data_IF_945129109070
#
_entry.id   IF_945129109070
#
_cell.length_a   1.000
_cell.length_b   1.000
_cell.length_c   1.000
_cell.angle_alpha   90.00
_cell.angle_beta   90.00
_cell.angle_gamma   90.00
#
_symmetry.space_group_name_H-M   'P 1'
#
loop_
_entity.id
_entity.type
_entity.pdbx_description
1 polymer ?
#
# COMPACT_ATOMS: atom_id res chain seq x y z
N UNK A 1 -43.93 38.81 19.93
CA UNK A 1 -42.00 39.04 19.82
C UNK A 1 -42.15 37.83 20.93
N UNK A 2 -42.65 36.52 20.34
CA UNK A 2 -41.44 35.60 19.41
C UNK A 2 -40.09 36.18 19.30
N UNK A 3 -39.37 34.65 19.71
CA UNK A 3 -39.21 33.19 19.31
C UNK A 3 -38.14 32.91 20.67
N UNK A 4 -38.49 31.78 21.42
CA UNK A 4 -37.70 30.37 21.27
C UNK A 4 -36.77 30.55 20.48
N UNK A 5 -35.49 29.52 20.92
CA UNK A 5 -34.89 28.51 19.78
C UNK A 5 -34.28 27.47 20.50
N UNK A 6 -34.79 26.48 20.35
CA UNK A 6 -34.50 24.83 21.44
C UNK A 6 -33.11 24.61 20.94
N UNK A 7 -32.78 23.56 21.75
CA UNK A 7 -31.58 22.73 21.82
C UNK A 7 -31.97 21.53 20.79
N UNK A 8 -31.44 21.14 19.89
CA UNK A 8 -31.22 20.14 19.01
C UNK A 8 -29.71 19.55 19.05
N UNK A 9 -29.68 18.60 19.85
CA UNK A 9 -29.20 17.19 19.74
C UNK A 9 -29.21 16.33 18.42
N UNK A 10 -27.88 17.19 17.62
CA UNK A 10 -27.92 15.93 15.99
C UNK A 10 -26.99 14.52 16.85
N UNK A 11 -27.90 13.66 17.01
CA UNK A 11 -26.94 12.54 17.06
C UNK A 11 -26.73 12.09 15.74
N UNK A 12 -24.96 12.06 15.59
CA UNK A 12 -24.68 11.74 14.26
C UNK A 12 -24.90 10.30 15.01
N UNK A 13 -25.45 9.32 14.72
CA UNK A 13 -25.33 7.92 14.70
C UNK A 13 -24.38 7.26 14.32
N UNK A 14 -23.23 6.59 14.92
CA UNK A 14 -22.35 5.95 14.67
C UNK A 14 -22.71 4.42 14.32
N UNK A 15 -23.52 4.00 12.83
CA UNK A 15 -23.31 2.97 11.97
C UNK A 15 -21.78 2.46 11.63
N UNK A 16 -21.90 2.17 13.41
CA UNK A 16 -20.13 1.08 13.60
C UNK A 16 -21.30 -0.36 13.15
N UNK A 17 -21.42 -0.53 12.02
CA UNK A 17 -21.60 -2.05 11.71
C UNK A 17 -19.74 -2.72 11.71
N UNK A 18 -19.96 -3.37 12.70
CA UNK A 18 -18.53 -4.42 11.83
C UNK A 18 -18.50 -5.39 10.62
N UNK A 19 -17.52 -4.94 9.93
CA UNK A 19 -17.57 -5.60 8.56
C UNK A 19 -17.36 -6.63 9.04
N UNK A 20 -18.61 -8.06 8.57
CA UNK A 20 -17.93 -9.37 9.02
C UNK A 20 -17.55 -9.57 7.81
N UNK A 21 -16.20 -10.54 8.17
CA UNK A 21 -15.20 -11.24 6.99
C UNK A 21 -16.21 -12.31 6.76
N UNK A 22 -16.93 -12.62 6.47
CA UNK A 22 -18.13 -13.68 5.45
C UNK A 22 -17.12 -13.61 4.28
N UNK A 23 -15.76 -15.18 4.39
CA UNK A 23 -15.51 -15.68 3.59
C UNK A 23 -14.94 -15.46 2.08
N UNK A 24 -13.61 -15.23 2.18
CA UNK A 24 -12.97 -15.17 0.78
C UNK A 24 -12.20 -16.39 0.61
N UNK A 25 -12.55 -17.05 -0.35
CA UNK A 25 -12.22 -18.34 -0.80
C UNK A 25 -10.59 -17.64 -2.37
N UNK A 26 -9.53 -17.52 -2.16
CA UNK A 26 -8.59 -17.48 -3.00
C UNK A 26 -8.30 -18.38 -3.74
N UNK A 27 -9.47 -18.70 -4.76
CA UNK A 27 -9.06 -19.59 -5.58
C UNK A 27 -7.54 -19.44 -6.55
N UNK A 28 -6.69 -19.96 -6.22
CA UNK A 28 -5.46 -19.65 -7.58
C UNK A 28 -5.65 -20.81 -8.25
N UNK A 29 -5.29 -21.00 -9.50
CA UNK A 29 -5.91 -21.59 -10.10
C UNK A 29 -4.57 -22.14 -10.80
N UNK A 30 -4.44 -23.84 -10.73
CA UNK A 30 -2.91 -24.62 -10.97
C UNK A 30 -3.36 -25.28 -12.33
N UNK A 31 -2.74 -25.06 -13.34
CA UNK A 31 -2.60 -25.80 -14.49
C UNK A 31 -2.27 -25.58 -15.27
N UNK A 32 -1.15 -25.80 -16.04
CA UNK A 32 -1.11 -25.96 -17.38
C UNK A 32 -1.83 -26.17 -18.55
N UNK A 33 -2.59 -25.31 -19.66
CA UNK A 33 -2.54 -25.49 -20.87
C UNK A 33 -1.82 -24.99 -22.01
N UNK A 34 -1.41 -25.56 -22.73
CA UNK A 34 -0.80 -25.20 -24.26
C UNK A 34 -1.65 -24.85 -25.04
N UNK A 35 -1.20 -23.57 -25.39
CA UNK A 35 -2.35 -22.81 -26.72
C UNK A 35 -2.69 -23.57 -27.81
N UNK A 36 -3.71 -23.73 -28.04
CA UNK A 36 -4.59 -24.22 -29.50
C UNK A 36 -5.26 -22.96 -29.98
N UNK A 37 -4.70 -22.21 -30.78
CA UNK A 37 -5.37 -21.60 -31.16
C UNK A 37 -7.01 -21.52 -31.82
N UNK A 38 -7.59 -20.15 -31.13
CA UNK A 38 -9.13 -19.82 -30.96
C UNK A 38 -9.46 -19.06 -29.80
N UNK A 39 -8.70 -18.00 -29.22
CA UNK A 39 -9.51 -17.22 -28.21
C UNK A 39 -9.89 -15.77 -28.53
N UNK A 40 -10.74 -15.61 -28.91
CA UNK A 40 -11.91 -13.95 -28.65
C UNK A 40 -11.69 -13.65 -27.43
N UNK A 41 -11.50 -14.36 -26.47
CA UNK A 41 -11.25 -13.73 -24.92
C UNK A 41 -9.88 -12.90 -24.56
N UNK A 42 -8.93 -12.53 -25.30
CA UNK A 42 -7.54 -11.63 -24.78
C UNK A 42 -8.25 -9.91 -24.41
N UNK A 43 -9.67 -9.22 -25.25
CA UNK A 43 -9.70 -8.32 -25.48
C UNK A 43 -10.06 -7.31 -24.03
N UNK A 44 -10.75 -7.80 -22.87
CA UNK A 44 -11.12 -7.05 -22.15
C UNK A 44 -9.90 -6.95 -20.54
N UNK A 45 -8.76 -7.07 -20.88
CA UNK A 45 -7.71 -6.60 -19.94
C UNK A 45 -7.12 -5.26 -20.10
N UNK A 46 -7.33 -5.12 -21.77
CA UNK A 46 -6.59 -3.62 -21.89
C UNK A 46 -7.54 -2.30 -21.83
N UNK A 47 -9.34 -2.48 -21.53
CA UNK A 47 -9.80 -1.64 -21.94
C UNK A 47 -10.04 -0.85 -20.55
N UNK A 48 -9.48 -1.42 -19.14
CA UNK A 48 -9.15 -0.80 -17.46
C UNK A 48 -8.28 0.30 -17.47
N UNK A 49 -7.77 0.48 -18.11
CA UNK A 49 -6.18 1.11 -17.63
C UNK A 49 -7.13 2.99 -18.28
N UNK A 50 -6.72 3.84 -17.62
CA UNK A 50 -7.05 5.23 -17.89
C UNK A 50 -6.19 5.67 -18.91
N UNK A 51 -6.44 6.20 -19.71
CA UNK A 51 -5.14 6.82 -21.06
C UNK A 51 -4.66 7.98 -20.23
N UNK A 52 -3.41 7.92 -20.13
CA UNK A 52 -2.97 9.18 -19.46
C UNK A 52 -1.89 9.33 -20.61
N UNK A 53 -1.23 10.52 -21.30
CA UNK A 53 -0.59 11.49 -22.14
C UNK A 53 0.64 12.22 -21.15
N UNK A 54 1.68 11.45 -21.50
CA UNK A 54 2.51 12.61 -20.97
C UNK A 54 3.41 13.32 -22.36
N UNK A 55 3.94 14.28 -21.96
CA UNK A 55 4.92 15.34 -22.93
C UNK A 55 5.50 15.84 -22.61
N UNK A 56 7.19 15.12 -23.12
CA UNK A 56 8.47 15.30 -23.22
C UNK A 56 9.12 16.57 -23.72
N UNK A 57 10.18 16.68 -23.92
CA UNK A 57 11.26 18.26 -24.11
C UNK A 57 11.16 19.33 -25.06
N UNK A 58 11.19 20.44 -24.49
CA UNK A 58 11.39 21.89 -25.29
C UNK A 58 12.02 21.85 -26.57
N UNK A 59 11.27 22.01 -27.57
CA UNK A 59 10.74 23.08 -28.70
C UNK A 59 10.31 24.54 -28.01
N UNK A 60 11.08 25.71 -28.60
CA UNK A 60 10.92 27.02 -28.03
C UNK A 60 9.67 27.02 -28.59
N UNK A 61 9.18 26.29 -29.23
CA UNK A 61 7.82 26.47 -30.22
C UNK A 61 6.55 25.81 -29.83
N UNK A 62 6.51 25.52 -28.63
CA UNK A 62 4.80 24.57 -28.02
C UNK A 62 5.01 24.92 -27.03
N UNK A 63 3.32 25.18 -26.60
CA UNK A 63 3.11 25.29 -25.32
C UNK A 63 1.89 24.20 -24.81
N UNK A 64 2.43 24.22 -23.49
CA UNK A 64 1.10 22.90 -22.74
C UNK A 64 1.72 21.84 -22.66
N UNK A 65 2.20 21.23 -21.71
CA UNK A 65 1.93 19.61 -20.61
C UNK A 65 0.85 19.34 -20.36
N UNK A 66 0.28 18.09 -21.00
CA UNK A 66 -0.84 17.66 -20.72
C UNK A 66 -1.00 16.81 -18.97
N UNK A 67 0.23 16.41 -18.54
CA UNK A 67 0.34 15.91 -17.13
C UNK A 67 1.57 16.24 -16.52
N UNK A 68 2.00 16.81 -15.20
CA UNK A 68 3.11 16.89 -14.49
C UNK A 68 2.68 16.10 -13.04
N UNK A 69 4.43 15.43 -13.00
CA UNK A 69 4.43 14.54 -12.11
C UNK A 69 5.82 14.95 -11.54
N UNK A 70 5.76 15.08 -10.12
CA UNK A 70 6.26 15.56 -9.33
C UNK A 70 5.98 15.23 -7.75
N UNK A 71 6.98 15.84 -6.88
CA UNK A 71 6.49 16.44 -5.76
C UNK A 71 6.77 17.91 -4.92
N UNK A 72 6.68 19.18 -5.41
CA UNK A 72 7.00 20.27 -5.70
C UNK A 72 6.21 20.94 -4.20
N UNK A 73 5.53 19.88 -2.94
CA UNK A 73 4.41 20.49 -2.45
C UNK A 73 4.61 19.60 -0.83
N UNK A 74 4.65 19.64 -0.07
CA UNK A 74 4.81 19.36 1.14
C UNK A 74 3.19 19.34 1.30
N UNK A 75 2.70 18.05 2.21
CA UNK A 75 1.38 17.46 2.37
C UNK A 75 1.40 17.09 3.63
N UNK A 76 1.47 17.58 4.64
CA UNK A 76 2.37 17.21 5.81
C UNK A 76 1.05 17.70 7.16
N UNK A 77 0.39 18.87 6.39
CA UNK A 77 -0.57 19.33 7.12
C UNK A 77 -1.90 19.64 6.81
N UNK A 78 -2.62 19.96 6.97
CA UNK A 78 -4.44 20.29 6.85
C UNK A 78 -3.89 22.05 5.97
N UNK A 79 -3.44 22.94 5.68
CA UNK A 79 -3.12 23.76 5.04
C UNK A 79 -2.50 23.60 3.85
N UNK A 80 -1.62 22.76 3.89
CA UNK A 80 -0.71 22.44 2.32
C UNK A 80 -1.80 22.18 1.26
N UNK A 81 -2.53 21.35 1.85
CA UNK A 81 -3.67 20.92 0.87
C UNK A 81 -4.49 21.76 -0.21
N UNK A 82 -4.65 22.90 0.78
CA UNK A 82 -5.44 24.58 0.18
C UNK A 82 -4.47 24.84 -0.82
N UNK A 83 -3.11 24.63 -0.90
CA UNK A 83 -2.02 24.97 -1.29
C UNK A 83 -2.36 24.46 -3.24
N UNK A 84 -2.54 22.92 -2.62
CA UNK A 84 -2.69 22.07 -3.33
C UNK A 84 -3.58 22.13 -4.21
N UNK A 85 -4.83 22.82 -3.56
CA UNK A 85 -6.05 22.96 -4.38
C UNK A 85 -5.62 24.24 -5.35
N UNK A 86 -5.04 25.30 -4.61
CA UNK A 86 -5.16 26.81 -5.94
C UNK A 86 -4.14 26.20 -6.65
N UNK A 87 -2.95 25.21 -6.65
CA UNK A 87 -2.09 24.97 -7.47
C UNK A 87 -2.74 24.32 -8.54
N UNK A 88 -3.34 23.20 -8.32
CA UNK A 88 -4.20 22.53 -9.32
C UNK A 88 -5.74 23.34 -9.66
N UNK A 89 -5.91 23.91 -9.34
CA UNK A 89 -6.96 24.29 -10.39
C UNK A 89 -6.43 25.69 -11.30
N UNK A 90 -4.73 26.64 -10.84
CA UNK A 90 -4.38 26.82 -11.76
C UNK A 90 -3.79 25.75 -12.82
N UNK A 91 -3.45 24.51 -12.72
CA UNK A 91 -3.01 23.89 -13.55
C UNK A 91 -3.65 23.26 -14.94
N UNK A 92 -5.12 22.87 -13.63
CA UNK A 92 -6.41 22.80 -14.74
C UNK A 92 -6.90 23.70 -15.83
N UNK A 93 -6.72 25.09 -14.98
CA UNK A 93 -7.60 26.08 -15.51
C UNK A 93 -6.17 26.16 -17.32
N UNK A 94 -4.92 25.59 -17.15
CA UNK A 94 -3.99 25.89 -18.71
C UNK A 94 -4.21 24.00 -19.65
N UNK A 95 -5.68 23.43 -18.87
CA UNK A 95 -5.04 22.25 -19.59
C UNK A 95 -4.13 21.10 -18.85
N UNK A 96 -3.78 21.47 -17.94
CA UNK A 96 -2.77 20.62 -17.60
C UNK A 96 -3.16 19.70 -16.26
N UNK A 97 -3.39 18.27 -16.18
CA UNK A 97 -3.26 17.31 -15.25
C UNK A 97 -2.22 17.19 -14.27
N UNK A 98 -2.27 17.09 -12.75
CA UNK A 98 -1.13 16.41 -12.06
C UNK A 98 -0.92 15.63 -11.39
N UNK A 99 -0.02 14.19 -11.16
CA UNK A 99 0.08 13.30 -10.70
C UNK A 99 1.00 13.69 -9.72
N UNK A 100 0.64 13.07 -8.43
CA UNK A 100 1.82 13.70 -7.27
C UNK A 100 2.76 11.94 -6.93
N UNK A 101 3.96 11.89 -6.35
CA UNK A 101 4.63 10.97 -5.74
C UNK A 101 4.67 11.20 -4.10
N UNK A 102 4.42 9.79 -3.91
CA UNK A 102 4.36 9.25 -2.52
C UNK A 102 5.09 8.20 -2.21
N UNK A 103 6.19 8.60 -1.05
CA UNK A 103 6.72 6.98 -0.61
C UNK A 103 4.90 6.44 -0.06
N UNK A 104 4.68 4.87 -0.07
CA UNK A 104 3.51 4.23 0.29
C UNK A 104 3.97 4.18 1.47
N UNK A 105 5.13 3.45 2.56
CA UNK A 105 4.96 3.49 4.08
C UNK A 105 5.17 4.68 4.89
N UNK A 106 5.65 5.33 4.11
CA UNK A 106 5.70 6.99 4.69
C UNK A 106 5.14 8.20 4.53
N UNK A 107 4.22 8.86 4.35
CA UNK A 107 2.99 9.63 4.00
C UNK A 107 3.63 11.02 4.19
N UNK A 108 4.81 11.32 4.67
CA UNK A 108 5.29 12.54 5.66
C UNK A 108 7.16 12.12 5.66
N UNK A 109 7.83 13.24 5.84
CA UNK A 109 9.31 13.00 6.56
C UNK A 109 9.47 13.63 7.68
N UNK A 110 7.95 14.69 7.76
CA UNK A 110 8.02 15.50 9.01
C UNK A 110 8.07 14.77 10.02
N UNK A 111 8.61 15.14 10.94
CA UNK A 111 8.80 14.76 12.77
C UNK A 111 7.28 14.87 13.47
N UNK A 112 6.68 16.16 13.13
CA UNK A 112 5.53 16.91 13.80
C UNK A 112 3.98 15.94 12.69
N UNK A 113 4.13 15.35 11.63
CA UNK A 113 2.94 14.39 11.45
C UNK A 113 2.31 13.75 11.61
N UNK A 114 2.73 12.45 12.87
CA UNK A 114 2.12 11.45 13.76
C UNK A 114 1.05 12.50 14.63
N UNK A 115 1.91 13.52 15.24
CA UNK A 115 1.52 14.32 16.30
C UNK A 115 0.32 15.36 15.72
N UNK A 116 -0.10 16.27 14.89
CA UNK A 116 -0.74 16.34 13.87
C UNK A 116 -2.11 15.37 13.70
N UNK A 117 -1.79 14.35 12.57
CA UNK A 117 -2.72 13.37 12.73
C UNK A 117 -3.12 12.69 13.76
N UNK A 118 -3.14 12.98 14.99
CA UNK A 118 -3.29 12.09 16.19
C UNK A 118 -2.94 10.78 15.59
N UNK A 119 -1.45 10.06 15.35
CA UNK A 119 -1.52 9.03 14.89
C UNK A 119 -0.39 8.66 15.86
N UNK A 120 -0.47 7.05 16.56
CA UNK A 120 0.79 6.69 17.09
C UNK A 120 1.10 5.41 16.51
N UNK A 121 2.80 5.23 17.39
CA UNK A 121 2.87 4.53 16.30
C UNK A 121 2.47 3.10 16.91
N UNK A 122 2.35 3.22 18.16
CA UNK A 122 1.24 1.66 18.60
C UNK A 122 0.30 0.97 17.68
N UNK A 123 -0.39 2.09 17.15
CA UNK A 123 -1.63 2.22 16.53
C UNK A 123 -1.27 1.84 14.86
N UNK A 124 -0.85 2.72 14.68
CA UNK A 124 -0.34 3.11 12.68
C UNK A 124 1.19 1.68 12.43
N UNK A 125 1.92 1.56 12.96
CA UNK A 125 3.60 1.68 12.92
C UNK A 125 3.32 -0.42 13.23
N UNK A 126 4.63 -0.62 12.25
CA UNK A 126 4.94 -2.22 12.65
C UNK A 126 5.80 -2.02 14.29
N UNK A 127 5.21 -3.55 14.26
CA UNK A 127 5.83 -3.70 15.98
C UNK A 127 7.07 -4.88 16.09
N UNK A 128 8.19 -4.78 16.41
CA UNK A 128 8.81 -5.95 16.29
C UNK A 128 8.38 -7.38 17.42
N UNK A 129 9.77 -8.39 17.22
CA UNK A 129 9.27 -9.08 18.30
C UNK A 129 9.87 -9.36 19.78
N UNK A 130 10.15 -8.19 20.08
CA UNK A 130 10.31 -7.74 21.59
C UNK A 130 9.13 -6.38 21.91
N UNK A 131 8.38 -6.39 21.08
CA UNK A 131 7.29 -5.72 21.35
C UNK A 131 7.35 -3.60 21.29
N UNK A 132 8.88 -3.74 20.30
CA UNK A 132 8.98 -2.22 20.04
C UNK A 132 8.19 -2.26 18.55
N UNK A 133 7.00 -0.92 19.31
CA UNK A 133 6.72 0.12 17.73
C UNK A 133 7.66 0.79 17.05
N UNK A 134 7.83 1.08 15.89
CA UNK A 134 9.09 1.72 15.09
C UNK A 134 8.90 2.49 14.06
N UNK A 135 9.14 3.57 14.31
CA UNK A 135 9.06 4.58 12.61
C UNK A 135 10.49 5.32 12.73
N UNK A 136 10.58 5.15 11.48
CA UNK A 136 12.07 5.15 10.65
C UNK A 136 11.88 6.43 9.21
N UNK A 137 11.28 7.50 9.67
CA UNK A 137 11.27 8.11 8.68
C UNK A 137 12.80 8.89 7.87
N UNK A 138 12.37 9.45 7.00
CA UNK A 138 11.26 9.57 6.40
C UNK A 138 10.62 8.00 5.60
N UNK A 139 11.34 6.64 5.66
CA UNK A 139 11.24 5.75 5.09
C UNK A 139 9.55 4.71 5.83
N UNK A 140 9.26 4.92 6.74
CA UNK A 140 8.36 4.18 7.50
C UNK A 140 7.64 5.01 8.76
N UNK A 141 6.46 5.32 8.37
CA UNK A 141 5.38 5.66 9.44
C UNK A 141 4.89 4.57 10.06
N UNK A 142 3.89 3.63 9.12
CA UNK A 142 2.51 3.06 9.28
C UNK A 142 2.71 1.31 8.08
N UNK A 143 2.33 0.78 8.48
CA UNK A 143 2.20 -1.00 8.10
C UNK A 143 0.83 -1.16 7.64
N UNK A 144 0.12 -1.49 6.46
CA UNK A 144 -0.48 -1.87 5.36
C UNK A 144 -1.43 -2.66 6.58
N UNK A 145 -1.03 -3.54 7.32
CA UNK A 145 -2.21 -4.48 7.97
C UNK A 145 -3.04 -3.71 8.95
N UNK A 146 -2.16 -2.37 9.78
CA UNK A 146 -2.96 -2.06 10.57
C UNK A 146 -4.12 -0.92 10.34
N UNK A 147 -5.58 -1.27 10.70
CA UNK A 147 -6.40 -0.22 10.43
C UNK A 147 -6.43 1.08 10.72
N UNK A 148 -5.83 1.50 11.47
CA UNK A 148 -5.78 2.98 11.68
C UNK A 148 -4.78 3.16 10.55
N UNK A 149 -3.40 2.97 10.68
CA UNK A 149 -3.09 3.42 9.20
C UNK A 149 -3.80 3.39 7.74
N UNK A 150 -4.63 2.20 7.74
CA UNK A 150 -5.39 1.85 6.43
C UNK A 150 -6.25 3.31 6.16
N UNK A 151 -7.31 3.44 7.31
CA UNK A 151 -8.08 4.63 7.81
C UNK A 151 -7.20 5.59 7.55
N UNK A 152 -6.45 6.39 7.74
CA UNK A 152 -5.94 7.45 7.69
C UNK A 152 -4.94 7.72 6.36
N UNK A 153 -4.39 6.52 5.73
CA UNK A 153 -4.12 6.23 4.32
C UNK A 153 -5.66 6.95 3.40
N UNK A 154 -6.65 6.41 3.53
CA UNK A 154 -7.88 6.34 2.47
C UNK A 154 -8.14 7.81 2.94
N UNK A 155 -8.19 7.97 3.98
CA UNK A 155 -8.70 9.76 4.03
C UNK A 155 -7.43 10.62 3.49
N UNK A 156 -6.28 10.76 3.95
CA UNK A 156 -5.64 11.24 2.70
C UNK A 156 -5.44 11.14 1.37
N UNK A 157 -6.04 10.21 0.78
CA UNK A 157 -5.88 9.85 -1.33
C UNK A 157 -7.01 10.55 -1.48
N UNK A 158 -8.41 11.07 0.13
CA UNK A 158 -9.64 11.82 -0.31
C UNK A 158 -8.87 12.94 -0.24
N UNK A 159 -8.13 13.26 0.39
CA UNK A 159 -7.56 14.89 0.60
C UNK A 159 -7.13 14.85 -0.37
N UNK A 160 -6.24 14.52 -1.02
CA UNK A 160 -5.71 14.50 -2.48
C UNK A 160 -6.98 14.77 -3.84
N UNK A 161 -7.29 13.71 -3.29
CA UNK A 161 -8.54 13.93 -4.58
C UNK A 161 -9.49 15.03 -4.34
N UNK A 162 -9.81 15.62 -3.11
CA UNK A 162 -10.97 16.51 -2.95
C UNK A 162 -9.72 17.91 -2.77
N UNK A 163 -8.67 18.28 -3.02
CA UNK A 163 -7.82 19.16 -3.42
C UNK A 163 -7.64 19.20 -5.17
N UNK A 164 -7.88 18.00 -5.70
CA UNK A 164 -8.40 18.26 -7.26
C UNK A 164 -7.00 17.78 -8.12
N UNK A 165 -6.27 16.93 -6.71
CA UNK A 165 -5.06 15.97 -7.35
C UNK A 165 -5.88 14.83 -8.56
N UNK A 166 -5.31 14.89 -9.89
CA UNK A 166 -5.44 13.81 -10.80
C UNK A 166 -5.46 11.93 -10.76
N UNK A 167 -4.13 12.18 -9.25
CA UNK A 167 -3.47 10.36 -9.16
C UNK A 167 -2.31 10.75 -8.00
N UNK A 168 -2.15 9.67 -8.19
CA UNK A 168 -0.88 9.63 -7.22
C UNK A 168 0.29 8.38 -7.69
N UNK A 169 1.55 8.71 -7.36
CA UNK A 169 2.40 7.58 -7.98
C UNK A 169 3.01 7.27 -6.22
N UNK A 170 2.88 6.00 -5.75
CA UNK A 170 3.21 5.29 -4.68
C UNK A 170 5.08 5.09 -4.95
N UNK A 171 5.86 5.41 -4.14
CA UNK A 171 7.34 4.96 -4.35
C UNK A 171 7.20 3.37 -2.66
N UNK A 172 7.88 2.67 -2.99
CA UNK A 172 8.04 1.33 -1.74
C UNK A 172 6.96 0.80 -2.01
N UNK A 173 6.09 0.52 -3.15
CA UNK A 173 4.37 0.37 -3.27
C UNK A 173 4.38 -1.35 -2.06
N UNK A 174 5.25 -1.88 -2.20
CA UNK A 174 5.19 -3.48 -1.46
C UNK A 174 5.28 -3.04 0.08
N UNK A 175 5.35 -1.58 0.80
CA UNK A 175 5.09 -1.35 2.42
C UNK A 175 5.74 -1.89 2.98
N UNK A 176 5.62 -2.23 3.97
CA UNK A 176 6.37 -2.83 4.81
C UNK A 176 6.56 -4.22 5.06
N UNK A 177 6.07 -5.13 4.09
CA UNK A 177 5.52 -6.53 4.12
C UNK A 177 6.90 -7.12 4.38
N UNK A 178 8.11 -6.85 3.77
CA UNK A 178 9.72 -7.49 3.97
C UNK A 178 9.77 -7.80 5.44
N UNK A 179 9.33 -6.59 6.48
CA UNK A 179 9.33 -7.03 8.35
C UNK A 179 7.86 -7.36 8.57
N UNK A 180 6.93 -7.37 7.85
CA UNK A 180 5.93 -7.51 8.76
C UNK A 180 5.68 -6.80 10.29
N UNK A 181 4.42 -7.09 10.63
CA UNK A 181 4.05 -6.69 12.32
C UNK A 181 3.64 -7.66 13.25
N UNK A 182 4.38 -8.00 14.34
CA UNK A 182 4.58 -8.99 15.22
C UNK A 182 2.89 -8.78 16.26
N UNK A 183 2.35 -7.21 15.90
CA UNK A 183 0.93 -6.54 17.22
C UNK A 183 0.03 -7.32 17.14
N UNK A 184 -0.32 -7.24 18.34
CA UNK A 184 -1.67 -7.62 18.84
C UNK A 184 -2.70 -8.32 17.52
N UNK A 185 -3.15 -6.86 16.96
CA UNK A 185 -3.93 -7.14 15.93
C UNK A 185 -3.67 -7.51 14.66
N UNK A 186 -2.38 -7.72 14.01
CA UNK A 186 -1.70 -8.29 12.70
C UNK A 186 -2.15 -9.55 13.12
N UNK A 187 -1.50 -10.27 14.65
CA UNK A 187 -1.70 -11.66 14.95
C UNK A 187 -3.14 -12.42 14.65
N UNK A 188 -4.29 -11.12 15.46
CA UNK A 188 -5.56 -11.89 14.88
C UNK A 188 -5.58 -12.07 13.72
N UNK A 189 -5.25 -11.00 13.05
CA UNK A 189 -5.46 -11.30 11.32
C UNK A 189 -5.27 -12.71 10.69
N UNK A 190 -3.80 -12.83 11.78
CA UNK A 190 -3.44 -14.02 10.88
C UNK A 190 -3.65 -15.59 11.18
N UNK A 191 -4.44 -15.11 12.29
CA UNK A 191 -5.14 -16.26 12.79
C UNK A 191 -6.22 -16.69 12.14
N UNK A 192 -7.03 -15.50 11.81
CA UNK A 192 -8.69 -15.46 10.56
C UNK A 192 -7.57 -16.22 9.90
N UNK A 193 -6.97 -15.91 9.33
CA UNK A 193 -6.21 -16.03 7.62
C UNK A 193 -5.96 -17.37 7.82
N UNK A 194 -5.67 -18.52 8.65
CA UNK A 194 -5.02 -19.48 9.38
C UNK A 194 -6.28 -20.56 9.01
N UNK A 195 -7.46 -20.08 9.92
CA UNK A 195 -8.38 -20.28 10.63
C UNK A 195 -9.96 -20.75 8.93
N UNK A 196 -9.56 -19.83 7.86
CA UNK A 196 -9.78 -19.69 7.13
C UNK A 196 -9.75 -20.77 5.60
N UNK A 197 -8.36 -21.36 5.96
CA UNK A 197 -7.54 -21.76 5.11
C UNK A 197 -7.45 -23.70 5.38
N UNK A 198 -7.25 -23.66 6.77
CA UNK A 198 -6.52 -24.63 7.25
C UNK A 198 -8.14 -25.39 8.12
N UNK A 199 -8.74 -26.34 8.14
CA UNK A 199 -9.55 -27.55 8.89
C UNK A 199 -8.57 -27.66 9.93
N UNK A 200 -9.13 -27.85 11.73
CA UNK A 200 -7.93 -28.20 12.74
C UNK A 200 -7.54 -29.13 13.08
N UNK A 201 -7.40 -30.83 12.42
CA UNK A 201 -6.90 -31.74 12.15
C UNK A 201 -5.58 -31.06 11.21
N UNK A 202 -5.63 -30.11 10.34
CA UNK A 202 -4.70 -29.24 9.07
C UNK A 202 -3.76 -28.99 10.23
N UNK A 203 -4.36 -27.42 10.61
CA UNK A 203 -3.45 -26.99 11.99
C UNK A 203 -3.07 -27.74 12.46
N UNK A 204 -3.60 -28.79 13.40
CA UNK A 204 -2.70 -29.90 14.23
C UNK A 204 -1.34 -30.26 13.37
N UNK A 205 -1.89 -31.27 12.28
CA UNK A 205 -0.34 -31.75 11.31
C UNK A 205 0.62 -31.09 10.60
N UNK A 206 0.09 -29.86 10.35
CA UNK A 206 0.94 -29.24 9.68
C UNK A 206 1.58 -28.26 10.51
N UNK A 207 1.01 -27.56 11.27
CA UNK A 207 1.95 -26.39 12.04
C UNK A 207 1.94 -26.86 13.74
N UNK A 208 1.39 -27.95 14.07
CA UNK A 208 1.35 -28.19 15.72
C UNK A 208 0.78 -27.32 16.28
N UNK A 209 -0.56 -26.80 15.72
CA UNK A 209 -1.22 -25.79 16.22
C UNK A 209 -3.11 -26.54 17.03
N UNK A 210 -2.74 -26.71 17.78
CA UNK A 210 -4.04 -27.34 18.82
C UNK A 210 -5.50 -26.27 19.13
N UNK A 211 -5.78 -25.12 18.72
CA UNK A 211 -6.13 -24.32 19.08
C UNK A 211 -5.61 -22.98 18.07
N UNK A 212 -6.67 -22.59 16.95
CA UNK A 212 -6.01 -21.48 16.45
C UNK A 212 -6.99 -19.94 17.28
N UNK A 213 -7.58 -20.49 18.33
CA UNK A 213 -7.91 -18.68 18.90
C UNK A 213 -7.22 -18.25 20.02
N UNK A 214 -6.21 -19.40 20.59
CA UNK A 214 -5.72 -19.01 21.69
C UNK A 214 -4.12 -18.93 21.27
N UNK A 215 -3.98 -19.36 19.61
CA UNK A 215 -2.62 -19.74 18.87
C UNK A 215 -2.05 -17.69 19.17
N UNK A 216 -0.63 -18.12 19.30
CA UNK A 216 -0.05 -16.32 19.00
C UNK A 216 1.85 -16.64 18.69
N UNK A 217 1.48 -15.99 17.79
CA UNK A 217 2.50 -16.24 16.33
C UNK A 217 4.24 -15.57 16.24
N UNK A 218 3.65 -14.71 17.69
CA UNK A 218 4.62 -13.61 17.91
C UNK A 218 5.46 -14.27 18.74
N UNK A 219 4.59 -14.92 20.45
CA UNK A 219 5.28 -15.87 21.59
C UNK A 219 5.55 -17.17 20.77
N UNK A 220 5.11 -17.51 19.94
CA UNK A 220 5.46 -18.84 19.29
C UNK A 220 7.33 -18.67 18.63
N UNK A 221 7.72 -17.93 18.10
CA UNK A 221 8.60 -17.47 17.55
C UNK A 221 9.35 -16.84 18.72
N UNK A 222 9.12 -15.89 19.96
CA UNK A 222 9.98 -15.73 20.85
C UNK A 222 10.61 -16.81 21.34
N UNK A 223 9.69 -18.34 22.22
CA UNK A 223 9.66 -19.05 22.72
C UNK A 223 10.69 -20.18 22.07
N UNK A 224 11.29 -19.61 20.69
CA UNK A 224 12.27 -20.44 20.00
C UNK A 224 12.95 -20.10 19.95
N UNK A 225 13.46 -18.41 20.79
CA UNK A 225 14.88 -17.45 20.50
C UNK A 225 14.68 -17.08 19.14
N UNK A 226 13.56 -16.79 18.96
CA UNK A 226 13.76 -15.65 16.83
C UNK A 226 14.35 -14.47 17.22
N UNK A 227 13.54 -13.70 18.81
CA UNK A 227 13.61 -12.11 19.26
C UNK A 227 15.11 -12.08 19.09
N UNK A 228 16.13 -12.91 19.07
CA UNK A 228 17.88 -12.50 19.44
C UNK A 228 18.14 -11.83 18.14
N UNK A 229 17.17 -12.51 16.82
CA UNK A 229 17.81 -11.74 15.49
C UNK A 229 17.31 -10.11 15.24
N UNK A 230 18.52 -10.00 14.93
CA UNK A 230 18.38 -8.38 14.63
C UNK A 230 18.38 -7.58 13.27
N UNK A 231 17.66 -6.73 12.57
CA UNK A 231 17.84 -6.02 11.54
C UNK A 231 18.10 -4.80 12.24
N UNK A 232 18.82 -3.79 10.56
CA UNK A 232 18.78 -2.71 10.91
C UNK A 232 18.01 -2.09 9.93
N UNK A 233 17.27 -0.54 10.53
CA UNK A 233 16.56 0.35 9.17
C UNK A 233 17.53 0.70 8.66
N UNK A 234 16.96 1.56 7.92
CA UNK A 234 17.55 2.61 6.51
C UNK A 234 18.48 3.73 7.60
N UNK A 235 17.39 4.28 8.71
CA UNK A 235 18.22 5.43 9.57
C UNK A 235 18.73 4.92 10.67
N UNK A 236 18.93 3.79 10.80
CA UNK A 236 19.83 2.95 11.62
C UNK A 236 19.03 2.83 13.14
N UNK A 237 18.25 2.33 13.30
CA UNK A 237 17.25 1.90 14.52
C UNK A 237 17.30 -0.04 14.55
N UNK A 238 17.36 -0.29 15.55
CA UNK A 238 18.15 -1.34 15.69
C UNK A 238 16.32 -2.64 16.18
N UNK A 239 16.27 -3.36 15.78
CA UNK A 239 14.54 -4.53 15.74
C UNK A 239 15.05 -5.48 15.81
N UNK A 240 14.19 -6.02 16.73
CA UNK A 240 14.30 -7.38 16.11
C UNK A 240 13.42 -8.51 15.49
N UNK A 241 13.84 -8.36 14.94
CA UNK A 241 13.18 -9.24 13.56
C UNK A 241 14.00 -10.33 12.63
N UNK A 242 13.44 -11.58 12.75
CA UNK A 242 14.07 -12.90 12.39
C UNK A 242 14.46 -13.36 10.75
N UNK A 243 14.04 -12.11 10.14
CA UNK A 243 14.40 -12.59 8.33
C UNK A 243 13.76 -13.47 8.08
N UNK A 244 14.67 -14.14 7.19
CA UNK A 244 14.70 -15.38 6.73
C UNK A 244 15.03 -16.44 7.54
N UNK A 245 15.20 -16.50 9.12
CA UNK A 245 15.52 -17.54 9.56
C UNK A 245 14.70 -18.64 10.10
N UNK A 246 13.26 -18.20 10.06
CA UNK A 246 12.18 -19.09 10.59
C UNK A 246 12.01 -20.68 8.98
N UNK A 247 11.80 -20.08 7.80
CA UNK A 247 12.42 -20.88 6.68
C UNK A 247 13.40 -21.47 6.43
N UNK A 248 14.24 -20.94 7.54
CA UNK A 248 15.28 -22.25 7.33
C UNK A 248 15.86 -23.57 8.92
N UNK A 249 14.85 -22.72 9.48
CA UNK A 249 14.60 -23.77 10.89
C UNK A 249 14.42 -25.65 10.22
N UNK A 250 15.05 -26.25 11.41
CA UNK A 250 14.93 -27.47 10.94
C UNK A 250 14.00 -28.88 10.76
N UNK A 251 13.09 -27.81 12.32
CA UNK A 251 11.45 -27.88 12.28
C UNK A 251 10.89 -27.39 11.21
N UNK A 252 9.66 -28.77 10.70
CA UNK A 252 8.78 -28.43 9.26
C UNK A 252 7.29 -27.81 9.62
N UNK A 253 7.70 -27.61 11.22
CA UNK A 253 6.10 -27.31 11.39
C UNK A 253 6.24 -25.58 11.35
N UNK A 254 8.13 -25.02 11.87
CA UNK A 254 8.03 -23.69 11.68
C UNK A 254 8.23 -23.44 10.72
N UNK A 255 8.97 -23.85 9.71
CA UNK A 255 8.83 -23.82 7.96
C UNK A 255 8.00 -23.50 7.27
N UNK A 256 6.79 -24.43 7.62
CA UNK A 256 5.35 -24.40 6.92
C UNK A 256 4.52 -22.75 7.62
N UNK A 257 4.71 -22.98 8.57
CA UNK A 257 4.10 -21.73 9.35
C UNK A 257 4.59 -20.22 8.80
N UNK A 258 5.96 -20.30 8.66
CA UNK A 258 6.49 -19.21 8.40
C UNK A 258 6.28 -18.74 6.53
N UNK A 259 6.06 -20.01 6.12
CA UNK A 259 5.61 -19.69 4.55
C UNK A 259 4.41 -18.96 4.41
N UNK A 260 3.38 -19.89 5.31
CA UNK A 260 1.86 -18.71 5.81
C UNK A 260 1.99 -17.74 6.19
N UNK A 261 3.15 -17.54 6.95
CA UNK A 261 3.35 -15.64 7.53
C UNK A 261 3.72 -15.25 6.10
N UNK A 262 4.31 -15.44 5.30
CA UNK A 262 4.56 -14.78 3.83
C UNK A 262 3.97 -14.55 3.13
N UNK A 263 3.40 -15.38 3.10
CA UNK A 263 1.96 -15.49 1.97
C UNK A 263 0.65 -14.30 2.68
N UNK A 264 0.80 -14.54 4.09
CA UNK A 264 -0.30 -13.73 4.61
C UNK A 264 0.08 -12.18 4.65
N UNK A 265 0.99 -12.05 4.98
CA UNK A 265 2.05 -10.49 4.69
C UNK A 265 2.04 -9.54 3.33
N UNK A 266 2.20 -10.39 2.23
CA UNK A 266 1.24 -10.06 1.14
C UNK A 266 0.17 -9.71 0.87
N UNK A 267 -0.83 -10.70 1.50
CA UNK A 267 -2.09 -10.15 1.46
C UNK A 267 -2.95 -9.07 2.06
N UNK A 268 -2.04 -8.19 3.07
CA UNK A 268 -2.20 -7.48 3.72
C UNK A 268 -2.21 -6.41 3.11
N UNK A 269 -1.04 -6.00 1.91
CA UNK A 269 -0.72 -5.35 1.13
C UNK A 269 -1.23 -5.19 -0.38
N UNK A 270 -1.94 -6.62 -1.02
CA UNK A 270 -2.65 -6.34 -2.09
C UNK A 270 -4.26 -5.79 -1.32
N UNK A 271 -5.02 -6.15 -0.08
CA UNK A 271 -5.72 -5.83 0.39
C UNK A 271 -5.81 -4.35 0.66
N UNK A 272 -5.12 -3.75 1.14
CA UNK A 272 -5.04 -2.48 1.03
C UNK A 272 -4.93 -1.49 -0.18
N UNK A 273 -4.68 -1.73 -1.18
CA UNK A 273 -4.73 -1.85 -2.56
C UNK A 273 -6.10 -1.42 -3.46
N UNK A 274 -6.81 -2.51 -2.59
CA UNK A 274 -7.94 -3.19 -2.77
C UNK A 274 -8.84 -2.15 -2.31
N UNK A 275 -8.59 -1.79 -1.15
CA UNK A 275 -10.04 -1.01 -0.54
C UNK A 275 -9.57 0.01 -0.81
N UNK A 276 -8.05 0.91 -1.42
CA UNK A 276 -8.10 2.22 -1.83
C UNK A 276 -8.46 2.42 -3.27
N UNK A 277 -8.37 1.19 -4.54
CA UNK A 277 -9.48 1.00 -5.56
C UNK A 277 -10.52 1.28 -5.65
N UNK A 278 -11.15 0.32 -4.17
CA UNK A 278 -12.81 0.69 -4.23
C UNK A 278 -13.43 2.21 -3.56
N UNK A 279 -12.66 2.63 -3.24
CA UNK A 279 -12.76 4.31 -2.38
C UNK A 279 -12.78 5.01 -3.80
N UNK A 280 -11.28 4.85 -4.26
CA UNK A 280 -11.21 5.63 -5.45
C UNK A 280 -12.53 5.65 -6.84
N UNK A 281 -12.52 4.32 -6.66
CA UNK A 281 -14.24 3.78 -7.72
C UNK A 281 -15.38 4.83 -7.13
N UNK A 282 -15.78 4.46 -5.99
CA UNK A 282 -17.03 5.04 -5.45
C UNK A 282 -16.51 6.87 -5.62
N UNK A 283 -15.47 7.23 -5.41
CA UNK A 283 -15.58 8.82 -5.27
C UNK A 283 -15.56 9.20 -6.53
N UNK A 284 -15.19 8.52 -7.93
CA UNK A 284 -15.18 8.41 -8.84
C UNK A 284 -16.90 8.77 -9.68
N UNK A 285 -17.38 7.67 -9.45
CA UNK A 285 -18.83 7.42 -9.93
C UNK A 285 -19.56 8.94 -8.77
N UNK A 286 -19.52 8.85 -7.84
CA UNK A 286 -20.29 10.22 -6.78
C UNK A 286 -19.57 11.55 -7.30
N UNK A 287 -18.89 12.07 -8.47
CA UNK A 287 -18.13 12.72 -8.44
C UNK A 287 -18.02 13.33 -10.60
N UNK A 288 -18.03 11.82 -11.20
CA UNK A 288 -17.58 11.77 -12.53
C UNK A 288 -16.31 12.30 -12.77
N UNK A 289 -15.43 12.28 -11.74
CA UNK A 289 -13.70 12.24 -11.81
C UNK A 289 -13.24 11.60 -12.02
N UNK A 290 -11.86 11.17 -12.76
CA UNK A 290 -10.74 10.20 -12.33
C UNK A 290 -9.97 10.42 -11.63
N UNK A 291 -9.55 9.52 -11.01
CA UNK A 291 -8.75 9.52 -9.92
C UNK A 291 -7.37 8.66 -10.31
N UNK A 292 -6.18 8.44 -10.44
CA UNK A 292 -5.46 7.22 -11.01
C UNK A 292 -4.10 7.30 -10.22
N UNK A 293 -4.10 5.58 -10.05
CA UNK A 293 -3.73 5.39 -8.46
C UNK A 293 -2.50 4.35 -9.29
N UNK A 294 -1.15 4.70 -9.42
CA UNK A 294 0.00 3.99 -9.56
C UNK A 294 1.13 3.49 -8.57
N UNK A 295 1.57 2.66 -8.89
CA UNK A 295 2.55 2.35 -7.53
C UNK A 295 4.09 1.80 -8.09
N UNK A 296 5.36 1.73 -7.76
CA UNK A 296 6.27 0.85 -7.78
C UNK A 296 6.45 -0.27 -6.95
N UNK A 297 6.18 -1.68 -7.08
CA UNK A 297 6.01 -2.38 -6.48
C UNK A 297 7.79 -3.34 -7.15
N UNK A 298 8.88 -3.31 -6.19
CA UNK A 298 10.28 -3.74 -6.63
C UNK A 298 9.94 -5.68 -6.26
N UNK A 299 9.05 -5.67 -6.38
CA UNK A 299 8.86 -6.97 -6.05
C UNK A 299 7.64 -8.05 -6.87
N UNK A 300 8.61 -8.91 -7.64
CA UNK A 300 8.53 -10.13 -8.59
C UNK A 300 7.82 -11.37 -7.44
N UNK A 301 6.52 -12.26 -7.57
CA UNK A 301 5.38 -11.74 -8.82
C UNK A 301 4.27 -10.50 -7.76
N UNK A 302 5.01 -9.83 -6.71
CA UNK A 302 3.78 -9.04 -6.04
C UNK A 302 2.94 -7.59 -6.90
N UNK A 303 3.86 -7.15 -7.44
CA UNK A 303 3.00 -6.61 -9.16
C UNK A 303 1.98 -7.25 -10.08
N UNK A 304 2.15 -8.50 -10.10
CA UNK A 304 1.12 -9.07 -11.08
C UNK A 304 -0.32 -9.09 -9.86
N UNK A 305 -0.55 -9.96 -8.96
CA UNK A 305 -1.62 -9.68 -8.00
C UNK A 305 -2.31 -8.05 -7.71
N UNK A 306 -1.20 -7.08 -7.65
CA UNK A 306 -1.98 -5.28 -7.51
C UNK A 306 -1.93 -4.74 -8.65
N UNK A 307 -2.05 -5.57 -10.06
CA UNK A 307 -2.78 -5.33 -11.37
C UNK A 307 -3.91 -4.94 -11.13
N UNK A 308 -4.88 -5.48 -10.50
CA UNK A 308 -6.31 -5.06 -11.11
C UNK A 308 -6.73 -3.91 -9.99
N UNK A 309 -6.44 -3.34 -9.48
CA UNK A 309 -6.41 -2.66 -7.84
C UNK A 309 -5.37 -1.26 -8.55
N UNK A 310 -4.85 -1.03 -9.43
CA UNK A 310 -4.07 0.05 -9.85
C UNK A 310 -4.03 0.43 -11.22
N UNK A 311 -3.83 1.63 -11.75
CA UNK A 311 -3.98 1.96 -12.66
C UNK A 311 -2.17 1.78 -13.72
N UNK A 312 -1.34 1.58 -12.68
CA UNK A 312 -0.06 1.12 -13.36
C UNK A 312 1.20 0.51 -12.48
N UNK A 313 1.74 -0.13 -12.73
CA UNK A 313 2.92 -0.37 -11.50
C UNK A 313 4.13 -0.09 -12.42
N UNK A 314 5.32 -0.04 -11.52
CA UNK A 314 6.71 0.18 -12.21
C UNK A 314 6.70 1.49 -12.81
N UNK A 315 6.21 2.55 -12.39
CA UNK A 315 6.42 4.01 -13.01
C UNK A 315 7.53 4.85 -12.51
N UNK A 316 8.56 4.63 -12.87
CA UNK A 316 9.52 5.66 -12.22
C UNK A 316 9.59 6.59 -13.75
N UNK A 317 8.75 7.73 -13.76
CA UNK A 317 8.89 9.86 -14.34
C UNK A 317 10.16 10.32 -14.00
N UNK A 318 10.50 10.07 -13.04
CA UNK A 318 10.98 10.82 -12.21
C UNK A 318 12.48 10.68 -12.26
N UNK A 319 12.78 9.68 -12.51
CA UNK A 319 14.67 9.11 -12.43
C UNK A 319 14.96 9.90 -13.69
N UNK A 320 15.27 11.51 -13.77
CA UNK A 320 16.26 11.30 -14.56
C UNK A 320 17.77 10.92 -14.44
N UNK A 321 18.81 10.30 -15.48
CA UNK A 321 19.69 10.59 -15.02
C UNK A 321 20.70 11.09 -14.16
N UNK A 322 20.64 11.70 -13.13
CA UNK A 322 21.60 12.25 -12.51
C UNK A 322 23.53 11.40 -12.53
N UNK A 323 23.73 12.38 -12.80
CA UNK A 323 25.52 11.95 -13.08
C UNK A 323 25.68 10.99 -11.72
N UNK A 324 26.50 10.05 -11.90
CA UNK A 324 26.11 9.60 -10.74
C UNK A 324 27.03 9.71 -9.46
N UNK A 325 26.32 9.75 -7.99
CA UNK A 325 27.40 9.64 -7.05
C UNK A 325 28.52 8.38 -7.63
N UNK A 326 29.94 9.61 -7.78
CA UNK A 326 31.01 8.59 -7.92
C UNK A 326 31.65 8.08 -9.12
N UNK A 327 32.49 7.43 -8.77
CA UNK A 327 33.01 6.95 -10.53
C UNK A 327 32.80 5.93 -11.30
N UNK A 328 31.55 5.48 -11.15
CA UNK A 328 30.85 4.73 -12.06
C UNK A 328 30.26 5.46 -13.28
N UNK A 329 30.34 4.39 -14.43
CA UNK A 329 29.78 4.83 -15.88
C UNK A 329 28.45 4.64 -15.59
N UNK A 330 27.69 6.53 -16.06
CA UNK A 330 26.15 6.35 -17.01
C UNK A 330 25.27 5.22 -16.37
N UNK A 331 24.33 5.55 -15.81
CA UNK A 331 23.24 4.84 -15.77
C UNK A 331 22.29 5.02 -16.67
N UNK A 332 22.12 4.61 -17.81
CA UNK A 332 21.29 4.85 -19.00
C UNK A 332 19.44 5.20 -18.49
N UNK A 333 19.57 6.37 -18.90
CA UNK A 333 17.98 7.03 -18.89
C UNK A 333 17.21 6.11 -18.95
N UNK A 334 15.91 5.50 -18.06
CA UNK A 334 14.95 4.25 -18.18
C UNK A 334 14.97 4.61 -19.61
N UNK A 335 14.32 3.56 -20.61
CA UNK A 335 13.57 3.50 -21.60
C UNK A 335 11.93 3.63 -20.71
N UNK A 336 11.46 4.22 -21.39
CA UNK A 336 10.27 4.72 -21.86
C UNK A 336 9.07 3.45 -21.29
N UNK A 337 9.40 2.60 -19.68
CA UNK A 337 8.19 1.35 -19.58
C UNK A 337 7.02 2.58 -19.48
N UNK A 338 6.12 2.24 -20.57
CA UNK A 338 4.81 2.16 -20.73
C UNK A 338 4.62 1.08 -19.76
N UNK A 339 3.99 1.43 -18.31
CA UNK A 339 3.09 0.51 -18.21
C UNK A 339 2.01 0.30 -19.11
N UNK A 340 1.57 -0.28 -19.45
CA UNK A 340 0.40 -1.20 -20.51
C UNK A 340 0.18 -0.64 -21.76
N UNK A 341 0.92 -0.95 -22.49
CA UNK A 341 0.16 -1.31 -23.75
C UNK A 341 1.16 -2.97 -24.12
N UNK A 342 0.53 -4.04 -24.12
CA UNK A 342 0.89 -5.28 -24.58
C UNK A 342 2.06 -6.19 -23.64
N UNK A 343 1.43 -6.78 -22.82
CA UNK A 343 1.63 -7.91 -22.53
C UNK A 343 1.57 -9.22 -22.89
N UNK A 344 2.39 -9.42 -23.70
CA UNK A 344 2.54 -10.75 -24.58
C UNK A 344 2.59 -11.62 -24.03
#
# INVERSE_FOLDING_TARGET
>A
MLLMNSFLLVSLASNTDPLKLDGLRVNLPVKDHRPTSDDETFSLYSLRFHSIEFFGDYSRDFPLRATLAGDPISLDFYEDFDQVKAIFTMLHAMGIRGILYRPFSSLSENIEFMEYWNLSAEKVSPMDLNGTYWVDLPYTIGYEGREAWRSFFIKFMRLLFDAGVDGVEFDGGEGCYSWGSFDPETMGKFNEYLASKYSIEELRKRFGIDDIKSFNFTQYLRDRGYHKYEQWTETGQLLANPADAPAKDPDPHVRALWEEWDKFKKLMVIELYKILWENVKQWEQETGREFYVSTRVGLWPLDLPILPYVDGVNWEYCWFSAPAFGDRPDIIGYPNRTASTDFR
#
